data_IF_775385581788
#
_entry.id   IF_775385581788
#
_cell.length_a   1.000
_cell.length_b   1.000
_cell.length_c   1.000
_cell.angle_alpha   90.00
_cell.angle_beta   90.00
_cell.angle_gamma   90.00
#
_symmetry.space_group_name_H-M   'P 1'
#
loop_
_entity.id
_entity.type
_entity.pdbx_description
1 polymer ?
#
# COMPACT_ATOMS: atom_id res chain seq x y z
N UNK A 1 -10.61 -21.61 39.47
CA UNK A 1 -11.59 -21.52 41.03
C UNK A 1 -12.89 -20.35 40.52
N UNK A 2 -14.16 -21.21 40.61
CA UNK A 2 -15.09 -20.66 40.60
C UNK A 2 -15.28 -19.53 41.60
N UNK A 3 -15.81 -18.02 41.31
CA UNK A 3 -16.01 -16.92 42.76
C UNK A 3 -17.37 -17.25 43.45
N UNK A 4 -18.23 -18.49 42.83
CA UNK A 4 -19.19 -19.00 43.58
C UNK A 4 -19.70 -18.45 44.50
N UNK A 5 -18.65 -19.43 45.83
CA UNK A 5 -18.65 -19.13 46.95
C UNK A 5 -18.02 -17.89 47.88
N UNK A 6 -17.20 -17.11 47.31
CA UNK A 6 -16.99 -16.00 47.81
C UNK A 6 -18.28 -15.09 47.43
N UNK A 7 -19.06 -15.15 46.08
CA UNK A 7 -20.32 -14.03 46.01
C UNK A 7 -21.16 -14.78 47.15
N UNK A 8 -21.42 -15.94 47.36
CA UNK A 8 -22.88 -15.99 48.34
C UNK A 8 -22.11 -15.54 49.76
N UNK A 9 -20.79 -15.94 49.88
CA UNK A 9 -20.59 -15.31 51.63
C UNK A 9 -20.70 -14.00 51.64
N UNK A 10 -20.03 -13.21 51.14
CA UNK A 10 -20.21 -11.74 50.59
C UNK A 10 -21.37 -10.88 50.24
N UNK A 11 -22.13 -11.76 49.72
CA UNK A 11 -23.85 -11.10 48.70
C UNK A 11 -23.54 -10.32 47.74
N UNK A 12 -22.16 -10.30 47.27
CA UNK A 12 -21.82 -9.45 46.20
C UNK A 12 -22.08 -10.30 44.26
N UNK A 13 -22.44 -9.46 43.63
CA UNK A 13 -23.05 -9.78 42.64
C UNK A 13 -21.79 -9.75 41.13
N UNK A 14 -21.22 -9.27 42.00
CA UNK A 14 -19.63 -9.13 41.03
C UNK A 14 -19.23 -10.22 40.50
N UNK A 15 -18.95 -10.44 38.96
CA UNK A 15 -18.49 -12.24 38.73
C UNK A 15 -16.45 -11.96 39.15
N UNK A 16 -15.81 -11.23 39.11
CA UNK A 16 -14.06 -11.19 39.04
C UNK A 16 -13.83 -10.36 40.64
N UNK A 17 -14.32 -11.19 41.28
CA UNK A 17 -13.52 -11.35 43.04
C UNK A 17 -12.22 -12.02 43.52
N UNK A 18 -10.99 -11.45 44.55
CA UNK A 18 -10.70 -12.24 44.45
C UNK A 18 -10.72 -11.92 46.18
N UNK A 19 -10.23 -12.88 46.92
CA UNK A 19 -9.88 -13.21 48.35
C UNK A 19 -9.10 -12.29 48.77
N UNK A 20 -8.75 -11.39 49.66
CA UNK A 20 -7.65 -10.48 50.33
C UNK A 20 -7.64 -11.03 51.98
N UNK A 21 -6.27 -10.81 52.45
CA UNK A 21 -6.20 -10.84 53.95
C UNK A 21 -7.40 -9.73 54.73
N UNK A 22 -7.61 -8.78 54.13
CA UNK A 22 -8.17 -7.31 54.09
C UNK A 22 -9.86 -7.64 53.95
N UNK A 23 -9.85 -9.00 53.26
CA UNK A 23 -11.92 -9.02 53.13
C UNK A 23 -11.95 -9.43 51.06
N UNK A 24 -12.77 -9.65 50.73
CA UNK A 24 -13.01 -9.63 49.29
C UNK A 24 -13.31 -8.22 48.20
N UNK A 25 -12.26 -8.27 47.64
CA UNK A 25 -11.73 -7.21 46.83
C UNK A 25 -12.27 -7.56 45.55
N UNK A 26 -12.17 -6.46 44.02
CA UNK A 26 -12.42 -6.66 43.08
C UNK A 26 -11.13 -6.64 42.43
N UNK A 27 -10.31 -7.44 41.27
CA UNK A 27 -9.42 -7.31 40.31
C UNK A 27 -9.63 -5.72 39.94
N UNK A 28 -8.53 -5.11 40.13
CA UNK A 28 -8.42 -3.90 39.38
C UNK A 28 -7.77 -4.14 38.01
N UNK A 29 -8.45 -3.72 36.79
CA UNK A 29 -7.81 -3.43 35.60
C UNK A 29 -6.18 -3.83 35.02
N UNK A 30 -5.11 -3.17 36.02
CA UNK A 30 -3.76 -3.63 36.00
C UNK A 30 -3.34 -4.96 36.11
N UNK A 31 -4.32 -5.36 37.30
CA UNK A 31 -3.78 -6.60 37.73
C UNK A 31 -4.08 -7.64 37.00
N UNK A 32 -5.24 -7.53 35.88
CA UNK A 32 -5.57 -8.48 34.74
C UNK A 32 -4.64 -8.60 33.65
N UNK A 33 -4.31 -6.86 33.02
CA UNK A 33 -3.33 -6.92 32.57
C UNK A 33 -2.00 -7.41 32.51
N UNK A 34 -1.72 -7.02 34.04
CA UNK A 34 -0.05 -7.58 34.25
C UNK A 34 -0.29 -9.30 34.02
N UNK A 35 -1.31 -10.45 34.54
CA UNK A 35 -1.79 -11.37 34.55
C UNK A 35 -1.86 -11.80 32.75
N UNK A 36 -2.19 -11.37 32.20
CA UNK A 36 -2.62 -11.56 30.76
C UNK A 36 -1.04 -11.70 30.06
N UNK A 37 -0.70 -10.09 30.15
CA UNK A 37 0.76 -9.86 29.37
C UNK A 37 2.24 -11.00 30.57
N UNK A 38 1.56 -11.37 31.61
CA UNK A 38 2.60 -12.39 31.97
C UNK A 38 2.32 -13.87 31.11
N UNK A 39 1.26 -14.31 31.02
CA UNK A 39 1.03 -15.53 30.05
C UNK A 39 1.31 -14.99 28.43
N UNK A 40 1.11 -13.91 28.32
CA UNK A 40 2.07 -13.22 26.95
C UNK A 40 3.94 -14.17 26.77
N UNK A 41 4.31 -12.97 27.62
CA UNK A 41 5.87 -13.36 27.81
C UNK A 41 6.13 -14.76 28.38
N UNK A 42 5.52 -15.58 28.96
CA UNK A 42 5.80 -17.18 28.95
C UNK A 42 5.44 -17.63 28.07
N UNK A 43 4.79 -17.53 27.03
CA UNK A 43 4.09 -18.43 25.81
C UNK A 43 4.80 -18.05 24.82
N UNK A 44 5.66 -16.82 25.30
CA UNK A 44 5.95 -16.01 23.27
C UNK A 44 5.22 -15.69 22.38
N UNK A 45 3.96 -15.42 22.64
CA UNK A 45 2.70 -15.35 21.89
C UNK A 45 3.56 -13.54 21.29
N UNK A 46 3.69 -13.44 19.58
CA UNK A 46 3.60 -12.67 19.53
C UNK A 46 3.18 -12.23 17.94
N UNK A 47 3.09 -10.94 17.35
CA UNK A 47 2.54 -10.48 16.46
C UNK A 47 3.27 -11.07 14.89
N UNK A 48 2.73 -10.53 13.67
CA UNK A 48 3.00 -10.96 12.59
C UNK A 48 4.70 -10.66 12.22
N UNK A 49 5.42 -9.90 12.87
CA UNK A 49 6.62 -8.86 12.61
C UNK A 49 7.39 -9.76 13.51
N UNK A 50 6.99 -10.92 14.43
CA UNK A 50 7.75 -11.22 15.16
C UNK A 50 7.92 -10.63 16.53
N UNK A 51 7.42 -9.51 17.21
CA UNK A 51 7.43 -8.36 18.23
C UNK A 51 6.41 -9.39 19.29
N UNK A 52 6.83 -9.13 20.30
CA UNK A 52 5.95 -9.93 21.95
C UNK A 52 4.87 -8.79 21.83
N UNK A 53 3.98 -9.98 21.86
CA UNK A 53 2.17 -8.92 21.64
C UNK A 53 2.16 -8.24 23.26
N UNK A 54 1.54 -7.21 22.80
CA UNK A 54 1.01 -6.24 24.16
C UNK A 54 -0.18 -6.51 24.55
N UNK A 55 -1.11 -7.68 25.56
CA UNK A 55 -2.10 -6.60 26.24
C UNK A 55 -2.68 -5.65 26.62
N UNK A 56 -4.18 -5.15 25.82
CA UNK A 56 -4.70 -3.83 26.45
C UNK A 56 -5.83 -4.44 26.42
N UNK A 57 -6.90 -3.86 27.98
CA UNK A 57 -8.30 -4.03 27.36
C UNK A 57 -9.41 -4.08 26.20
N UNK A 58 -9.20 -3.08 25.71
CA UNK A 58 -9.80 -2.20 24.87
C UNK A 58 -9.81 -3.15 23.26
N UNK A 59 -8.53 -4.28 23.50
CA UNK A 59 -8.29 -4.91 22.56
C UNK A 59 -9.40 -5.64 22.11
N UNK A 60 -10.20 -6.47 23.81
CA UNK A 60 -10.94 -7.45 23.93
C UNK A 60 -12.09 -6.84 23.46
N UNK A 61 -12.32 -5.85 23.63
CA UNK A 61 -13.61 -4.59 22.90
C UNK A 61 -13.64 -4.46 21.65
N UNK A 62 -12.22 -4.42 20.52
CA UNK A 62 -12.21 -4.27 19.27
C UNK A 62 -12.31 -5.60 18.59
N UNK A 63 -11.95 -6.83 19.26
CA UNK A 63 -11.97 -8.21 18.87
C UNK A 63 -13.83 -8.84 18.31
N UNK A 64 -14.51 -8.60 19.71
CA UNK A 64 -15.95 -8.51 20.12
C UNK A 64 -16.51 -7.82 18.85
N UNK A 65 -16.12 -6.67 18.37
CA UNK A 65 -16.77 -5.85 17.70
C UNK A 65 -16.40 -6.45 15.92
N UNK A 66 -15.20 -6.88 16.00
CA UNK A 66 -14.39 -7.67 15.09
C UNK A 66 -15.61 -8.53 14.27
N UNK A 67 -15.59 -9.38 15.29
CA UNK A 67 -16.58 -10.48 15.03
C UNK A 67 -18.06 -10.49 14.72
N UNK A 68 -18.30 -9.58 15.32
CA UNK A 68 -20.10 -9.55 15.29
C UNK A 68 -19.99 -8.97 13.72
N UNK A 69 -19.18 -7.86 13.43
CA UNK A 69 -18.96 -7.11 12.10
C UNK A 69 -18.83 -8.36 11.30
N UNK A 70 -17.60 -9.08 11.23
CA UNK A 70 -17.68 -10.48 10.16
C UNK A 70 -19.05 -11.48 9.86
N UNK A 71 -19.44 -11.60 11.28
CA UNK A 71 -21.11 -12.59 11.02
C UNK A 71 -22.25 -11.79 10.44
N UNK A 72 -21.65 -10.60 9.92
CA UNK A 72 -23.20 -9.46 9.52
C UNK A 72 -23.65 -9.00 10.35
N UNK A 73 -23.43 -8.68 11.68
CA UNK A 73 -24.36 -7.53 12.17
C UNK A 73 -23.93 -6.43 12.23
N UNK A 74 -24.90 -5.01 12.44
CA UNK A 74 -25.51 -4.18 11.53
C UNK A 74 -24.48 -3.21 12.62
N UNK A 75 -24.03 -1.97 12.26
CA UNK A 75 -23.10 -0.73 12.74
C UNK A 75 -24.21 -0.74 13.89
N UNK A 76 -25.92 -0.52 13.70
CA UNK A 76 -26.53 -0.13 14.89
C UNK A 76 -26.66 -0.86 16.29
N UNK A 77 -26.65 -2.18 15.60
CA UNK A 77 -26.71 -3.53 16.48
C UNK A 77 -25.30 -3.80 17.24
N UNK A 78 -24.21 -3.63 16.64
CA UNK A 78 -22.85 -3.54 17.19
C UNK A 78 -22.85 -2.13 18.21
N UNK A 79 -23.25 -1.39 17.72
CA UNK A 79 -23.21 0.38 18.56
C UNK A 79 -24.34 -0.03 19.82
N UNK A 80 -25.07 -0.72 19.80
CA UNK A 80 -25.93 -1.28 20.70
C UNK A 80 -25.49 -1.88 21.73
N UNK A 81 -24.71 -3.14 21.46
CA UNK A 81 -24.15 -4.26 22.27
C UNK A 81 -22.97 -3.48 22.80
N UNK A 82 -22.34 -2.68 22.04
CA UNK A 82 -20.84 -1.89 22.99
C UNK A 82 -21.28 -0.88 23.62
N UNK A 83 -22.23 -0.61 23.99
CA UNK A 83 -23.36 0.66 24.38
C UNK A 83 -22.08 1.72 24.27
N UNK A 84 -22.03 2.37 22.83
CA UNK A 84 -21.52 3.43 22.58
C UNK A 84 -21.98 4.52 22.56
N UNK A 85 -22.45 5.74 22.87
CA UNK A 85 -23.23 6.65 22.84
C UNK A 85 -22.78 7.60 21.79
N UNK A 86 -21.36 7.41 20.87
CA UNK A 86 -21.37 7.95 19.33
C UNK A 86 -20.82 6.95 18.58
N UNK A 87 -21.31 6.85 17.52
CA UNK A 87 -21.31 5.81 16.41
C UNK A 87 -20.00 6.15 15.61
N UNK A 88 -19.41 6.74 15.48
CA UNK A 88 -18.25 7.22 14.82
C UNK A 88 -16.70 6.48 15.33
N UNK A 89 -16.68 6.07 16.58
CA UNK A 89 -15.72 4.75 16.69
C UNK A 89 -16.29 3.96 16.47
N UNK A 90 -17.41 3.25 16.13
CA UNK A 90 -17.84 1.71 15.76
C UNK A 90 -17.78 1.96 13.93
N UNK A 91 -18.09 3.18 13.36
CA UNK A 91 -17.64 2.76 11.79
C UNK A 91 -16.59 3.25 11.68
N UNK A 92 -15.77 3.77 12.10
CA UNK A 92 -13.86 3.73 12.31
C UNK A 92 -13.44 2.18 11.81
N UNK A 93 -13.95 1.55 12.71
CA UNK A 93 -13.97 -0.14 12.16
C UNK A 93 -14.88 -0.69 11.62
N UNK A 94 -15.85 -0.36 10.94
CA UNK A 94 -16.69 -0.65 9.81
C UNK A 94 -15.73 -0.58 8.56
N UNK A 95 -15.22 0.82 8.23
CA UNK A 95 -14.06 0.91 7.02
C UNK A 95 -13.27 0.59 6.97
N UNK A 96 -12.54 0.21 7.83
CA UNK A 96 -11.31 -0.69 7.85
C UNK A 96 -11.72 -2.34 7.86
N UNK A 97 -12.76 -2.59 7.82
CA UNK A 97 -13.08 -4.31 7.57
C UNK A 97 -14.00 -4.65 6.55
N UNK A 98 -14.70 -3.12 6.26
CA UNK A 98 -15.72 -3.50 4.91
C UNK A 98 -14.45 -3.37 3.84
N UNK A 99 -13.29 -2.49 3.73
CA UNK A 99 -12.71 -2.39 2.47
C UNK A 99 -11.31 -3.67 2.91
N UNK A 100 -11.48 -4.53 4.06
CA UNK A 100 -10.45 -5.43 3.68
C UNK A 100 -11.16 -6.42 3.10
N UNK A 101 -12.67 -7.10 3.67
CA UNK A 101 -13.47 -7.79 3.04
C UNK A 101 -13.82 -7.42 1.70
N UNK A 102 -13.69 -6.62 0.90
CA UNK A 102 -13.64 -6.10 -0.18
C UNK A 102 -12.85 -6.24 -1.00
N UNK A 103 -11.59 -5.87 -0.04
CA UNK A 103 -10.20 -6.53 -0.42
C UNK A 103 -9.87 -7.91 -0.76
N UNK A 104 -10.51 -9.07 0.04
CA UNK A 104 -10.69 -10.25 -0.11
C UNK A 104 -11.21 -11.24 -0.84
N UNK A 105 -12.50 -10.84 -1.03
CA UNK A 105 -13.35 -10.54 -2.21
C UNK A 105 -13.25 -10.54 -3.98
N UNK A 106 -12.22 -9.65 -3.58
CA UNK A 106 -11.91 -9.13 -5.10
C UNK A 106 -10.65 -9.98 -5.17
N UNK A 107 -9.68 -10.08 -4.59
CA UNK A 107 -8.48 -11.39 -4.71
C UNK A 107 -8.93 -12.35 -5.17
N UNK A 108 -10.12 -12.96 -4.25
CA UNK A 108 -10.24 -14.57 -4.76
C UNK A 108 -11.34 -14.21 -5.95
N UNK A 109 -12.11 -13.44 -6.43
CA UNK A 109 -12.99 -13.22 -7.50
C UNK A 109 -11.97 -13.12 -8.86
N UNK A 110 -10.62 -12.25 -8.85
CA UNK A 110 -9.66 -12.21 -9.88
C UNK A 110 -8.95 -14.16 -9.84
N UNK A 111 -8.59 -14.69 -8.70
CA UNK A 111 -8.21 -15.70 -9.23
C UNK A 111 -8.90 -16.76 -9.62
N UNK A 112 -9.72 -16.94 -8.91
CA UNK A 112 -11.01 -17.27 -9.79
C UNK A 112 -10.87 -17.41 -11.20
N UNK A 113 -10.90 -15.95 -11.90
CA UNK A 113 -10.90 -15.41 -13.23
C UNK A 113 -9.96 -15.96 -14.13
N UNK A 114 -8.97 -15.64 -13.58
CA UNK A 114 -7.65 -15.95 -14.18
C UNK A 114 -7.20 -17.49 -13.98
N UNK A 115 -7.92 -18.04 -13.23
CA UNK A 115 -7.71 -19.90 -13.31
C UNK A 115 -8.73 -20.55 -14.24
N UNK A 116 -10.12 -19.52 -14.26
CA UNK A 116 -10.84 -20.11 -15.62
C UNK A 116 -10.35 -19.50 -16.93
N UNK A 117 -9.68 -18.77 -16.94
CA UNK A 117 -9.24 -18.19 -18.45
C UNK A 117 -8.50 -19.14 -19.37
N UNK A 118 -8.94 -19.73 -20.63
CA UNK A 118 -8.87 -20.64 -21.85
C UNK A 118 -7.48 -20.86 -21.96
N UNK A 119 -7.56 -22.14 -21.91
CA UNK A 119 -5.88 -22.60 -22.21
C UNK A 119 -4.93 -22.20 -23.16
N UNK A 120 -5.39 -21.67 -24.65
CA UNK A 120 -5.29 -21.23 -25.61
C UNK A 120 -4.87 -19.78 -25.31
N UNK A 121 -5.30 -19.22 -23.97
CA UNK A 121 -4.52 -17.68 -23.51
C UNK A 121 -3.54 -18.34 -22.68
N UNK A 122 -3.68 -18.91 -22.01
CA UNK A 122 -2.69 -19.28 -20.99
C UNK A 122 -1.20 -19.57 -21.60
N UNK A 123 -1.37 -20.58 -22.49
CA UNK A 123 -0.40 -21.01 -22.94
C UNK A 123 0.36 -20.08 -24.35
N UNK A 124 0.08 -18.96 -24.37
CA UNK A 124 0.64 -17.85 -25.08
C UNK A 124 1.52 -17.17 -23.97
N UNK A 125 1.04 -17.20 -23.01
CA UNK A 125 2.24 -16.22 -21.72
C UNK A 125 3.34 -17.56 -20.73
N UNK A 126 4.69 -16.98 -21.12
CA UNK A 126 5.24 -18.14 -20.01
C UNK A 126 4.86 -17.95 -18.17
N UNK A 127 5.03 -18.71 -17.59
CA UNK A 127 4.63 -18.78 -15.63
C UNK A 127 4.95 -17.67 -15.44
N UNK A 128 5.98 -16.73 -15.57
CA UNK A 128 6.39 -15.52 -15.10
C UNK A 128 5.53 -14.92 -15.70
N UNK A 129 5.46 -14.69 -16.88
CA UNK A 129 4.43 -13.69 -17.89
C UNK A 129 3.05 -13.34 -17.48
N UNK A 130 2.48 -14.64 -16.97
CA UNK A 130 1.18 -14.43 -16.69
C UNK A 130 1.22 -14.22 -15.37
N UNK A 131 2.19 -14.38 -14.26
CA UNK A 131 2.23 -14.03 -13.11
C UNK A 131 2.23 -12.73 -13.22
N UNK A 132 3.11 -12.38 -13.63
CA UNK A 132 3.25 -10.43 -13.80
C UNK A 132 2.15 -9.53 -14.26
N UNK A 133 1.41 -10.43 -15.42
CA UNK A 133 0.20 -10.00 -15.84
C UNK A 133 -1.43 -10.39 -14.91
N UNK A 134 -1.25 -10.81 -14.06
CA UNK A 134 -2.03 -10.90 -12.69
C UNK A 134 -1.69 -10.08 -11.96
N UNK A 135 -0.33 -9.66 -11.33
CA UNK A 135 -0.02 -8.47 -10.65
C UNK A 135 -0.48 -7.39 -11.08
N UNK A 136 0.34 -6.92 -12.48
CA UNK A 136 -0.49 -5.79 -12.86
C UNK A 136 -2.06 -5.31 -12.58
N UNK A 137 -2.53 -6.40 -13.44
CA UNK A 137 -4.24 -6.14 -13.30
C UNK A 137 -4.94 -5.77 -11.74
N UNK A 138 -4.11 -6.81 -10.73
CA UNK A 138 -4.73 -6.88 -9.55
C UNK A 138 -4.06 -5.34 -8.29
N UNK A 139 -2.80 -4.75 -9.11
CA UNK A 139 -2.22 -3.57 -8.75
C UNK A 139 -2.57 -2.39 -9.20
N UNK A 140 -3.05 -2.44 -10.10
CA UNK A 140 -3.44 -1.62 -11.53
C UNK A 140 -2.22 -0.54 -11.51
N UNK A 141 -1.42 -1.33 -11.42
CA UNK A 141 0.12 -0.56 -12.31
C UNK A 141 0.75 -1.17 -12.95
N UNK A 142 1.22 -0.83 -13.89
CA UNK A 142 2.41 -1.49 -15.27
C UNK A 142 3.44 -0.51 -15.09
N UNK A 143 4.48 -1.02 -15.69
CA UNK A 143 6.00 -0.46 -16.20
C UNK A 143 5.60 -0.25 -17.51
N UNK A 144 6.26 1.39 -17.38
CA UNK A 144 6.29 2.02 -18.59
C UNK A 144 6.83 0.84 -19.82
N UNK A 145 6.56 1.22 -21.17
CA UNK A 145 7.63 0.30 -22.23
C UNK A 145 9.16 0.84 -22.10
N UNK A 146 9.07 2.79 -21.69
CA UNK A 146 10.55 3.10 -21.84
C UNK A 146 11.13 2.58 -20.63
N UNK A 147 10.51 2.12 -19.60
CA UNK A 147 11.26 1.26 -18.10
C UNK A 147 11.11 2.85 -17.24
N UNK A 148 11.00 4.05 -18.01
CA UNK A 148 11.52 4.71 -16.93
C UNK A 148 10.42 5.64 -15.68
N UNK A 149 9.31 4.68 -15.46
CA UNK A 149 8.53 4.54 -14.21
C UNK A 149 7.33 3.68 -14.59
N UNK A 150 6.23 3.89 -13.37
CA UNK A 150 5.17 2.82 -13.42
C UNK A 150 3.97 3.59 -13.66
N UNK A 151 2.88 3.07 -14.54
CA UNK A 151 1.70 3.86 -14.89
C UNK A 151 0.86 3.18 -14.11
N UNK A 152 -0.31 3.89 -13.46
CA UNK A 152 -1.29 3.97 -12.67
C UNK A 152 -2.64 3.59 -12.77
N UNK A 153 -2.85 4.14 -14.34
CA UNK A 153 -4.17 4.13 -14.99
C UNK A 153 -4.24 2.47 -14.72
N UNK A 154 -5.49 2.31 -14.08
CA UNK A 154 -6.53 0.86 -13.89
C UNK A 154 -6.65 0.54 -15.24
N UNK A 155 -6.98 -0.97 -15.53
CA UNK A 155 -7.01 -1.21 -16.92
C UNK A 155 -8.54 -0.81 -16.59
N UNK A 156 -9.58 -0.86 -16.00
CA UNK A 156 -11.22 -0.66 -16.69
C UNK A 156 -11.14 0.96 -16.77
N UNK A 157 -9.94 1.63 -17.25
CA UNK A 157 -10.20 2.87 -17.74
C UNK A 157 -9.73 3.28 -19.31
N UNK A 158 -9.56 1.59 -19.65
CA UNK A 158 -9.35 1.37 -20.95
C UNK A 158 -7.87 2.01 -21.75
N UNK A 159 -8.01 1.27 -22.82
CA UNK A 159 -6.57 1.75 -23.15
C UNK A 159 -5.97 3.14 -23.44
N UNK A 160 -4.61 3.26 -23.48
CA UNK A 160 -4.00 4.33 -22.99
C UNK A 160 -3.80 5.24 -24.80
N UNK A 161 -4.22 6.39 -24.70
CA UNK A 161 -4.38 7.09 -26.41
C UNK A 161 -3.21 7.72 -26.29
N UNK A 162 -2.59 8.20 -25.33
CA UNK A 162 -0.69 9.14 -25.41
C UNK A 162 -0.12 7.50 -25.77
N UNK A 163 1.08 8.00 -27.12
CA UNK A 163 1.89 7.42 -27.99
C UNK A 163 3.43 7.23 -26.53
N UNK A 164 3.42 8.00 -26.01
CA UNK A 164 4.67 8.56 -24.73
C UNK A 164 4.01 8.52 -24.02
N UNK A 165 4.66 8.09 -22.32
CA UNK A 165 4.65 7.91 -21.42
C UNK A 165 4.97 9.21 -20.36
N UNK A 166 5.81 9.92 -20.82
CA UNK A 166 6.64 10.85 -20.60
C UNK A 166 5.53 12.21 -20.65
N UNK A 167 5.25 12.88 -19.18
CA UNK A 167 4.46 14.20 -19.42
C UNK A 167 3.57 13.69 -18.77
N UNK A 168 2.84 12.22 -18.88
CA UNK A 168 2.00 11.92 -18.34
C UNK A 168 1.27 12.29 -17.24
N UNK A 169 -0.21 12.47 -16.24
CA UNK A 169 -0.07 12.64 -14.89
C UNK A 169 -0.35 11.36 -13.99
N UNK A 170 -0.64 10.25 -15.03
CA UNK A 170 -0.69 8.66 -14.06
C UNK A 170 0.42 8.20 -14.31
N UNK A 171 2.08 8.95 -14.29
CA UNK A 171 2.87 8.18 -14.14
C UNK A 171 4.05 8.78 -12.94
N UNK A 172 4.42 7.66 -12.57
CA UNK A 172 4.85 7.19 -11.31
C UNK A 172 6.40 7.13 -11.55
N UNK A 173 7.32 7.89 -10.82
CA UNK A 173 8.90 7.64 -11.24
C UNK A 173 9.62 7.77 -9.66
N UNK A 174 10.74 7.42 -9.72
CA UNK A 174 11.72 7.40 -8.33
C UNK A 174 12.60 7.14 -8.15
N UNK A 175 13.68 7.29 -7.11
CA UNK A 175 14.92 7.68 -7.69
C UNK A 175 15.73 6.18 -8.09
N UNK A 176 15.14 5.19 -8.25
CA UNK A 176 15.30 3.97 -8.73
C UNK A 176 15.16 3.93 -10.32
N UNK A 177 14.55 4.98 -10.64
CA UNK A 177 13.99 4.65 -12.34
C UNK A 177 15.56 6.03 -12.73
N UNK A 178 16.43 6.75 -12.33
CA UNK A 178 16.82 8.33 -12.58
C UNK A 178 17.86 7.58 -13.40
N UNK A 179 18.56 6.40 -13.64
CA UNK A 179 19.57 6.02 -14.96
C UNK A 179 18.58 5.76 -16.01
N UNK A 180 17.79 5.79 -16.11
CA UNK A 180 17.20 5.38 -17.28
C UNK A 180 16.46 6.41 -17.58
N UNK A 181 15.78 7.33 -16.80
CA UNK A 181 15.91 8.89 -17.21
C UNK A 181 17.19 9.62 -18.08
N UNK A 182 17.95 9.31 -17.46
CA UNK A 182 19.32 9.63 -17.91
C UNK A 182 19.58 9.21 -19.40
N UNK A 183 19.88 7.85 -19.52
CA UNK A 183 19.48 6.95 -20.72
C UNK A 183 19.01 7.88 -21.76
N UNK A 184 17.49 7.85 -21.50
CA UNK A 184 16.34 8.87 -22.39
C UNK A 184 16.58 10.10 -22.90
N UNK A 185 17.25 11.14 -21.76
CA UNK A 185 17.77 12.58 -21.99
C UNK A 185 19.05 12.24 -22.97
N UNK A 186 19.92 11.41 -23.23
CA UNK A 186 21.23 11.07 -23.77
C UNK A 186 21.13 10.95 -25.35
N UNK A 187 19.93 10.04 -25.29
CA UNK A 187 19.66 9.52 -26.90
C UNK A 187 18.84 10.27 -27.60
N UNK A 188 17.61 10.92 -26.49
CA UNK A 188 17.41 11.92 -27.17
C UNK A 188 18.56 13.13 -27.65
N UNK A 189 19.08 13.53 -26.55
CA UNK A 189 20.40 15.02 -26.91
C UNK A 189 20.91 14.50 -28.32
N UNK A 190 21.49 13.32 -28.24
CA UNK A 190 22.08 12.37 -29.73
C UNK A 190 21.26 12.75 -30.95
N UNK A 191 20.18 12.50 -30.84
CA UNK A 191 19.20 12.60 -32.17
C UNK A 191 18.95 13.83 -32.49
N UNK A 192 18.71 15.09 -31.81
CA UNK A 192 18.53 16.41 -31.92
C UNK A 192 20.10 16.84 -32.64
N UNK A 193 20.86 16.33 -32.00
CA UNK A 193 22.50 17.01 -32.31
C UNK A 193 22.79 16.49 -33.41
N UNK A 194 22.37 15.61 -34.10
CA UNK A 194 22.14 14.87 -35.64
C UNK A 194 21.33 15.30 -36.11
N UNK A 195 20.13 15.93 -36.15
CA UNK A 195 19.12 16.63 -37.07
C UNK A 195 19.46 17.99 -37.37
N UNK A 196 20.31 18.36 -35.91
CA UNK A 196 20.94 20.10 -36.11
C UNK A 196 21.93 20.06 -37.06
N UNK A 197 23.45 18.91 -37.27
CA UNK A 197 24.00 19.09 -37.85
C UNK A 197 23.67 18.76 -39.64
N UNK A 198 22.58 17.55 -40.04
CA UNK A 198 22.07 17.80 -40.87
C UNK A 198 21.29 19.39 -41.84
N UNK A 199 20.35 20.25 -40.63
CA UNK A 199 20.00 21.31 -40.99
C UNK A 199 20.83 22.26 -41.40
N UNK A 200 21.90 22.28 -40.75
CA UNK A 200 23.41 23.55 -40.71
C UNK A 200 23.68 22.49 -42.26
N UNK A 201 24.03 21.48 -42.64
CA UNK A 201 24.74 21.04 -43.52
C UNK A 201 24.39 21.53 -45.21
N UNK A 202 22.92 21.23 -44.69
CA UNK A 202 21.55 21.16 -45.89
C UNK A 202 21.27 23.12 -46.51
N UNK A 203 22.18 24.05 -44.85
CA UNK A 203 21.21 25.59 -45.36
C UNK A 203 20.52 25.67 -44.75
N UNK A 204 19.43 25.06 -43.76
CA UNK A 204 18.12 25.19 -43.88
C UNK A 204 18.90 26.30 -42.50
N UNK A 205 17.52 27.71 -42.72
CA UNK A 205 18.11 28.45 -41.44
C UNK A 205 16.68 29.09 -40.39
N UNK A 206 15.41 27.77 -40.95
CA UNK A 206 14.28 28.33 -40.34
C UNK A 206 13.93 27.08 -39.26
N UNK A 207 14.69 26.08 -39.11
CA UNK A 207 14.49 24.66 -38.95
C UNK A 207 13.93 24.84 -37.63
N UNK A 208 13.97 25.60 -36.58
CA UNK A 208 13.98 25.85 -35.34
C UNK A 208 12.23 26.29 -35.48
N UNK A 209 11.88 26.59 -36.15
CA UNK A 209 10.38 27.23 -36.46
C UNK A 209 9.60 26.07 -36.49
N UNK A 210 10.63 24.72 -37.10
CA UNK A 210 9.74 23.18 -37.37
C UNK A 210 8.90 22.77 -36.19
N UNK A 211 7.60 22.42 -36.19
CA UNK A 211 6.62 21.75 -34.87
C UNK A 211 7.48 20.29 -34.55
N UNK A 212 7.78 19.35 -35.27
CA UNK A 212 8.90 18.84 -35.29
C UNK A 212 10.09 18.93 -34.05
N UNK A 213 10.95 19.52 -34.32
CA UNK A 213 11.94 20.26 -33.61
C UNK A 213 11.45 20.49 -32.12
N UNK A 214 10.42 21.83 -32.65
CA UNK A 214 9.89 22.17 -30.96
C UNK A 214 9.46 21.14 -29.97
N UNK A 215 8.75 19.55 -30.55
CA UNK A 215 8.41 18.89 -29.77
C UNK A 215 9.22 18.04 -29.19
N UNK A 216 10.68 17.79 -29.95
CA UNK A 216 11.25 16.90 -29.86
C UNK A 216 12.32 17.55 -28.44
N UNK A 217 12.41 19.06 -29.20
CA UNK A 217 13.38 20.40 -28.22
C UNK A 217 12.43 20.04 -26.38
N UNK A 218 11.34 20.26 -26.83
CA UNK A 218 10.28 20.11 -25.48
C UNK A 218 10.63 18.78 -24.70
N UNK A 219 11.08 17.41 -25.27
CA UNK A 219 10.81 16.04 -25.04
C UNK A 219 12.33 16.53 -24.01
N UNK A 220 13.15 17.03 -24.66
CA UNK A 220 14.53 16.96 -23.86
C UNK A 220 14.43 17.31 -22.82
N UNK A 221 13.39 18.60 -23.06
CA UNK A 221 13.24 19.76 -21.52
C UNK A 221 12.59 19.03 -20.32
N UNK A 222 11.30 18.00 -21.05
CA UNK A 222 10.64 17.49 -20.19
C UNK A 222 11.25 16.11 -19.28
N UNK A 223 12.65 15.78 -19.74
CA UNK A 223 13.49 14.55 -19.58
C UNK A 223 14.47 15.40 -18.40
N UNK A 224 15.12 16.70 -19.16
CA UNK A 224 16.22 17.01 -17.58
C UNK A 224 15.60 17.76 -16.55
N UNK A 225 14.06 18.44 -17.26
CA UNK A 225 13.55 18.79 -15.63
C UNK A 225 13.08 17.63 -14.41
N UNK A 226 12.56 16.13 -15.09
CA UNK A 226 12.46 15.32 -14.50
C UNK A 226 13.40 14.75 -14.06
N UNK A 227 14.22 14.65 -14.51
CA UNK A 227 16.25 14.48 -13.92
C UNK A 227 16.53 15.01 -12.73
N UNK A 228 16.16 16.76 -12.90
CA UNK A 228 16.75 17.35 -11.73
C UNK A 228 15.71 17.76 -10.42
N UNK A 229 14.44 17.17 -10.73
CA UNK A 229 13.71 16.66 -9.65
C UNK A 229 13.70 15.73 -9.04
N UNK A 230 14.40 14.73 -9.86
CA UNK A 230 14.69 13.30 -8.98
C UNK A 230 15.71 13.12 -8.45
N UNK A 231 17.03 14.00 -8.87
CA UNK A 231 18.37 14.41 -8.04
C UNK A 231 17.95 15.20 -7.04
N UNK A 232 17.24 16.10 -7.10
CA UNK A 232 16.84 17.44 -6.05
C UNK A 232 16.19 16.56 -4.63
N UNK A 233 15.08 15.86 -5.31
CA UNK A 233 14.37 14.45 -4.19
C UNK A 233 15.18 13.45 -3.37
N UNK A 234 16.02 13.27 -4.44
CA UNK A 234 17.52 12.11 -3.43
C UNK A 234 18.16 12.80 -2.61
N UNK A 235 18.65 14.16 -2.87
CA UNK A 235 19.58 14.98 -1.69
C UNK A 235 18.89 14.86 -0.77
N UNK A 236 17.43 15.79 -0.84
CA UNK A 236 16.80 16.60 0.28
C UNK A 236 16.27 15.32 1.50
N UNK A 237 16.04 14.13 0.76
CA UNK A 237 15.26 13.08 1.53
C UNK A 237 15.90 11.58 1.59
N UNK A 238 17.23 11.55 1.05
CA UNK A 238 17.90 10.22 0.92
C UNK A 238 19.17 10.55 2.45
N UNK A 239 19.75 9.63 2.75
CA UNK A 239 21.27 9.71 3.87
C UNK A 239 21.71 9.72 2.28
N UNK A 240 23.34 9.95 2.86
CA UNK A 240 24.38 10.01 2.48
C UNK A 240 24.80 8.70 1.29
N UNK A 241 25.04 7.62 2.02
CA UNK A 241 25.34 6.56 2.00
C UNK A 241 23.81 5.53 1.06
N UNK A 242 22.63 6.39 1.16
CA UNK A 242 21.70 6.04 -0.14
C UNK A 242 21.68 6.79 -1.17
N UNK A 243 22.20 8.14 -1.35
CA UNK A 243 22.20 9.38 -2.12
C UNK A 243 23.73 8.57 -3.12
N UNK A 244 24.80 8.05 -2.72
CA UNK A 244 25.84 7.47 -3.68
C UNK A 244 25.23 6.46 -4.71
N UNK A 245 24.23 5.63 -4.17
CA UNK A 245 23.72 4.45 -4.96
C UNK A 245 22.90 4.72 -6.28
N UNK A 246 22.52 5.86 -6.29
CA UNK A 246 21.43 6.58 -7.57
C UNK A 246 22.32 7.52 -8.01
N UNK A 247 23.18 8.24 -7.07
CA UNK A 247 23.80 9.51 -8.18
C UNK A 247 24.87 9.38 -8.80
N UNK A 248 26.08 8.51 -7.94
CA UNK A 248 27.31 7.82 -8.73
C UNK A 248 27.41 6.84 -9.74
N UNK A 249 26.15 6.54 -10.05
CA UNK A 249 25.82 4.98 -10.86
C UNK A 249 25.26 6.38 -12.49
#
# INVERSE_FOLDING_TARGET
KDTKDLREINKENKIFLKNTPKGVKLYSNQEISRAINGLIHKYNICDRDGVLWKYTHHQCRKTVAVNLFTNGATVEEVSDWLTHLDSKSTMKHYHDIELMKIAELDAEYFDIMFSNLDLDIKDRYSPSEFKNLKDEIMLGSRNTPEGHGTCIKHVSFGPCHKKKCVGCKMLITGPQKLSMWKTLYSEQQTYLDEWIKVMIENKIDDWKDYREYQAEINLLQIYGDTIQKLEKFIKERLSEDEQKRYLHN
#
